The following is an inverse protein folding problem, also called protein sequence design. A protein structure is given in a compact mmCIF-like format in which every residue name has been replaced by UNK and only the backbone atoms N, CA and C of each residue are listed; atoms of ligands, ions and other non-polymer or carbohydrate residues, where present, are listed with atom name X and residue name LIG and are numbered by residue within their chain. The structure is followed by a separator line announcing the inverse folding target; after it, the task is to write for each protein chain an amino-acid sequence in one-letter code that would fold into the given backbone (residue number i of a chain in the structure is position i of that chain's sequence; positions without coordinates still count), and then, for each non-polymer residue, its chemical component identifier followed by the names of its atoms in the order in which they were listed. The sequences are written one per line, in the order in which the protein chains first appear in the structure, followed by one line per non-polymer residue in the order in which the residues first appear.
data_IF_697726369993
#
_entry.id   IF_697726369993
#
_cell.length_a   1.000
_cell.length_b   1.000
_cell.length_c   1.000
_cell.angle_alpha   90.00
_cell.angle_beta   90.00
_cell.angle_gamma   90.00
#
_symmetry.space_group_name_H-M   'P 1'
#
loop_
_entity.id
_entity.type
_entity.pdbx_description
1 polymer ?
#
# COMPACT_ATOMS: atom_id res chain seq x y z
N UNK A 1 24.48 9.66 -5.96
CA UNK A 1 25.26 9.22 -7.15
C UNK A 1 24.31 8.69 -7.95
N UNK A 2 25.03 9.17 -9.58
CA UNK A 2 23.72 9.35 -10.59
C UNK A 2 23.08 7.71 -10.57
N UNK A 3 22.07 7.40 -10.79
CA UNK A 3 21.23 6.21 -10.66
C UNK A 3 21.79 6.15 -12.04
N UNK A 4 22.51 4.61 -12.85
CA UNK A 4 22.51 4.62 -14.00
C UNK A 4 20.78 3.95 -14.98
N UNK A 5 20.34 4.96 -15.60
CA UNK A 5 19.12 4.75 -16.36
C UNK A 5 19.24 3.84 -17.59
N UNK A 6 18.39 2.80 -17.53
CA UNK A 6 18.50 1.24 -19.06
C UNK A 6 19.12 -0.12 -17.78
N UNK A 7 18.68 -0.75 -17.52
CA UNK A 7 18.57 -1.72 -17.32
C UNK A 7 17.07 -1.90 -17.10
N UNK A 8 16.21 -3.40 -17.33
CA UNK A 8 15.08 -3.64 -17.14
C UNK A 8 15.15 -4.46 -15.49
N UNK A 9 14.10 -3.82 -14.68
CA UNK A 9 14.00 -4.74 -13.28
C UNK A 9 14.22 -6.13 -13.34
N UNK A 10 14.51 -6.88 -14.10
CA UNK A 10 14.63 -8.17 -14.62
C UNK A 10 16.35 -8.54 -14.71
N UNK A 11 16.52 -7.66 -15.22
CA UNK A 11 18.41 -7.30 -15.50
C UNK A 11 18.98 -6.87 -14.31
N UNK A 12 18.75 -6.44 -13.24
CA UNK A 12 19.20 -6.28 -12.23
C UNK A 12 19.51 -7.71 -10.91
N UNK A 13 20.83 -7.59 -10.46
CA UNK A 13 21.34 -8.64 -10.16
C UNK A 13 20.33 -8.94 -8.47
N UNK A 14 20.17 -7.72 -7.99
CA UNK A 14 19.29 -7.73 -6.99
C UNK A 14 18.25 -8.47 -7.05
N UNK A 15 16.91 -8.13 -8.18
CA UNK A 15 15.90 -8.58 -8.45
C UNK A 15 16.39 -10.08 -8.69
N UNK A 16 17.63 -10.54 -9.01
CA UNK A 16 17.26 -12.16 -9.60
C UNK A 16 18.03 -12.84 -8.23
N UNK A 17 18.69 -12.09 -7.37
CA UNK A 17 18.75 -12.74 -5.77
C UNK A 17 17.43 -12.36 -5.20
N UNK A 18 17.04 -11.54 -4.75
CA UNK A 18 16.09 -11.73 -4.11
C UNK A 18 14.39 -12.96 -4.60
N UNK A 19 14.30 -12.94 -5.79
CA UNK A 19 13.23 -13.71 -6.30
C UNK A 19 13.72 -15.54 -6.43
N UNK A 20 15.04 -15.53 -6.38
CA UNK A 20 15.43 -16.63 -5.59
C UNK A 20 15.80 -16.79 -4.57
N UNK A 21 15.57 -16.05 -3.75
CA UNK A 21 15.47 -16.27 -2.04
C UNK A 21 14.37 -16.34 -1.69
N UNK A 22 13.08 -15.66 -2.28
CA UNK A 22 11.89 -15.53 -2.23
C UNK A 22 11.48 -17.42 -2.48
N UNK A 23 11.61 -17.85 -3.47
CA UNK A 23 12.14 -19.48 -3.83
C UNK A 23 12.75 -20.42 -2.95
N UNK A 24 13.59 -20.53 -2.32
CA UNK A 24 14.45 -21.10 -1.39
C UNK A 24 13.60 -20.45 -0.02
N UNK A 25 12.97 -19.47 0.20
CA UNK A 25 12.08 -19.32 1.15
C UNK A 25 11.44 -20.38 1.21
N UNK A 26 10.23 -20.54 -0.23
CA UNK A 26 9.34 -21.34 0.02
C UNK A 26 9.23 -22.90 0.03
N UNK A 27 11.23 -22.76 -0.44
CA UNK A 27 11.35 -24.50 0.05
C UNK A 27 11.32 -24.85 1.30
N UNK A 28 12.18 -24.14 1.57
CA UNK A 28 12.15 -24.22 3.66
C UNK A 28 11.32 -24.21 4.04
N UNK A 29 10.25 -23.63 3.74
CA UNK A 29 8.86 -23.46 4.41
C UNK A 29 8.39 -24.70 4.27
N UNK A 30 8.08 -25.53 2.94
CA UNK A 30 7.51 -26.62 2.65
C UNK A 30 8.18 -27.58 3.25
N UNK A 31 9.66 -27.96 3.56
CA UNK A 31 9.88 -29.02 4.01
C UNK A 31 10.00 -28.74 5.41
N UNK A 32 9.70 -27.99 6.28
CA UNK A 32 9.37 -27.94 7.44
C UNK A 32 8.05 -27.41 7.69
N UNK A 33 6.40 -27.81 7.23
CA UNK A 33 5.47 -27.34 6.91
C UNK A 33 5.07 -28.11 5.75
N UNK A 34 5.30 -29.39 5.79
CA UNK A 34 4.68 -30.42 4.08
C UNK A 34 3.33 -29.66 3.65
N UNK A 35 2.49 -29.58 5.17
CA UNK A 35 0.97 -29.03 4.52
C UNK A 35 0.67 -27.62 4.16
N UNK A 36 1.49 -27.16 4.36
CA UNK A 36 1.53 -25.81 3.73
C UNK A 36 0.95 -25.46 2.64
N UNK A 37 -0.14 -24.58 1.61
CA UNK A 37 -0.07 -24.34 0.51
C UNK A 37 0.46 -22.84 0.13
N UNK A 38 1.44 -22.82 -0.96
CA UNK A 38 2.01 -21.56 -1.31
C UNK A 38 1.03 -20.94 -2.48
N UNK A 39 1.14 -19.93 -2.50
CA UNK A 39 0.62 -18.84 -3.13
C UNK A 39 1.29 -18.05 -4.17
N UNK A 40 1.50 -16.60 -3.91
CA UNK A 40 2.62 -15.84 -4.74
C UNK A 40 3.30 -15.47 -3.91
N UNK A 41 4.93 -15.18 -4.39
CA UNK A 41 6.17 -14.92 -3.76
C UNK A 41 7.26 -13.57 -4.30
N UNK A 42 6.77 -12.88 -5.04
CA UNK A 42 7.50 -12.08 -6.12
C UNK A 42 8.51 -10.99 -4.85
N UNK A 43 9.66 -10.77 -5.68
CA UNK A 43 10.23 -9.54 -5.42
C UNK A 43 10.25 -8.56 -5.09
N UNK A 44 10.57 -7.63 -4.52
CA UNK A 44 10.31 -6.15 -4.38
C UNK A 44 11.46 -5.53 -4.66
N UNK A 45 11.33 -3.41 -4.01
CA UNK A 45 12.00 -2.96 -4.74
C UNK A 45 13.30 -2.91 -3.02
N UNK A 46 13.13 -3.32 -2.07
CA UNK A 46 13.99 -3.61 -1.30
C UNK A 46 14.06 -5.16 -0.36
N UNK A 47 13.30 -5.94 -1.19
CA UNK A 47 13.32 -7.54 -0.08
C UNK A 47 12.55 -8.54 -1.30
N UNK A 48 12.06 -9.55 -0.85
CA UNK A 48 10.75 -10.40 -1.46
C UNK A 48 9.48 -10.43 -0.52
N UNK A 49 8.41 -10.74 -0.62
CA UNK A 49 7.94 -12.06 0.31
C UNK A 49 7.21 -12.98 -0.10
N UNK A 50 6.21 -13.67 0.49
CA UNK A 50 5.54 -15.26 -0.13
C UNK A 50 4.37 -15.64 0.81
N UNK A 51 3.64 -15.93 -0.07
CA UNK A 51 2.23 -15.86 0.71
C UNK A 51 1.87 -17.37 1.35
N UNK A 52 1.86 -18.06 2.26
CA UNK A 52 1.54 -19.12 2.70
C UNK A 52 0.39 -19.03 3.43
N UNK A 53 -0.65 -20.71 3.08
CA UNK A 53 -1.57 -21.06 3.96
C UNK A 53 -0.74 -22.56 5.08
N UNK A 54 -1.35 -21.82 6.01
CA UNK A 54 -0.56 -23.66 6.92
C UNK A 54 -2.16 -23.68 7.87
N UNK A 55 -3.19 -23.72 7.24
CA UNK A 55 -4.54 -23.92 7.45
C UNK A 55 -4.75 -23.71 8.60
N UNK A 56 -5.61 -24.84 9.46
CA UNK A 56 -5.96 -24.41 10.86
C UNK A 56 -5.39 -25.63 12.09
N UNK A 57 -5.29 -24.89 13.59
CA UNK A 57 -4.85 -26.10 13.98
C UNK A 57 -5.73 -26.80 14.80
N UNK A 58 -5.46 -27.58 15.92
CA UNK A 58 -6.29 -28.81 16.47
C UNK A 58 -7.65 -28.20 17.03
N UNK A 59 -7.56 -26.98 17.56
CA UNK A 59 -8.65 -25.98 18.01
C UNK A 59 -8.95 -25.13 16.76
N UNK A 60 -9.32 -25.43 15.57
CA UNK A 60 -9.66 -24.58 14.63
C UNK A 60 -9.00 -23.07 14.38
N UNK A 61 -7.88 -22.98 14.85
CA UNK A 61 -7.05 -21.95 14.90
C UNK A 61 -6.08 -21.29 14.16
N UNK A 62 -6.51 -20.40 13.23
CA UNK A 62 -5.43 -20.06 12.18
C UNK A 62 -3.90 -20.33 12.74
N UNK A 63 -3.46 -21.28 12.09
CA UNK A 63 -1.74 -21.01 12.54
C UNK A 63 -0.87 -20.33 11.67
N UNK A 64 0.21 -19.64 12.56
CA UNK A 64 0.40 -18.65 12.38
C UNK A 64 1.98 -18.85 12.48
N UNK A 65 3.28 -18.00 11.92
CA UNK A 65 4.64 -18.69 11.90
C UNK A 65 4.88 -17.33 13.16
N UNK A 66 5.41 -17.82 14.15
CA UNK A 66 6.10 -17.26 15.55
C UNK A 66 7.62 -16.57 14.75
N UNK A 67 8.45 -15.73 15.89
CA UNK A 67 9.95 -15.78 15.68
C UNK A 67 10.36 -16.67 15.63
N UNK A 68 10.88 -17.75 16.17
CA UNK A 68 11.04 -18.69 16.56
C UNK A 68 11.21 -19.59 15.01
N UNK A 69 9.89 -19.54 14.56
CA UNK A 69 9.87 -20.25 13.09
C UNK A 69 10.57 -19.91 12.11
N UNK A 70 10.72 -18.19 12.17
CA UNK A 70 11.19 -17.40 10.77
C UNK A 70 12.86 -17.85 11.21
N UNK A 71 13.22 -18.03 12.42
CA UNK A 71 14.92 -18.57 12.73
C UNK A 71 15.12 -19.68 12.25
N UNK A 72 14.15 -20.58 12.52
CA UNK A 72 14.44 -22.12 11.67
C UNK A 72 14.39 -21.86 10.22
N UNK A 73 13.69 -21.49 9.63
CA UNK A 73 13.05 -21.33 8.17
C UNK A 73 14.50 -20.35 7.58
N UNK A 74 15.05 -19.62 8.50
CA UNK A 74 16.77 -18.82 7.83
C UNK A 74 17.66 -19.44 7.93
N UNK A 75 17.43 -20.83 8.90
CA UNK A 75 18.87 -21.45 9.30
C UNK A 75 18.34 -22.67 7.74
N UNK A 76 17.49 -23.25 7.36
CA UNK A 76 16.78 -23.93 6.72
C UNK A 76 17.61 -23.68 5.28
N UNK A 77 17.15 -22.23 4.83
CA UNK A 77 17.34 -21.31 3.45
C UNK A 77 19.04 -21.43 3.75
N UNK A 78 19.58 -21.38 4.52
CA UNK A 78 21.23 -21.21 4.47
C UNK A 78 21.50 -22.77 4.20
N UNK A 79 20.86 -23.89 4.69
CA UNK A 79 21.84 -24.95 4.42
C UNK A 79 20.86 -25.15 2.66
N UNK A 80 19.58 -25.07 2.23
CA UNK A 80 19.83 -25.18 0.71
C UNK A 80 20.53 -24.36 0.14
N UNK A 81 20.61 -23.03 0.38
CA UNK A 81 21.94 -22.35 -0.53
C UNK A 81 23.35 -22.81 -0.54
N UNK A 82 24.05 -23.33 0.76
CA UNK A 82 24.65 -24.42 0.84
C UNK A 82 24.95 -25.32 -0.42
N UNK A 83 24.05 -26.17 -0.86
CA UNK A 83 23.93 -27.25 -1.65
C UNK A 83 23.91 -26.95 -3.12
N UNK A 84 24.11 -24.97 -3.22
CA UNK A 84 24.26 -24.97 -4.86
C UNK A 84 23.30 -25.35 -6.28
N UNK A 85 22.16 -25.80 -5.53
CA UNK A 85 21.39 -26.33 -6.11
C UNK A 85 20.84 -25.29 -7.63
N UNK A 86 21.24 -26.07 -9.08
CA UNK A 86 20.60 -24.99 -10.22
C UNK A 86 19.24 -24.90 -10.18
N UNK A 87 19.06 -23.22 -10.70
CA UNK A 87 17.65 -23.22 -10.91
C UNK A 87 17.20 -23.99 -12.48
N UNK A 88 16.39 -24.84 -12.70
CA UNK A 88 16.30 -25.36 -13.58
C UNK A 88 14.79 -24.93 -14.28
N UNK A 89 15.02 -24.17 -15.30
CA UNK A 89 13.73 -23.53 -16.18
C UNK A 89 13.23 -24.79 -17.31
N UNK A 90 11.48 -24.60 -17.07
CA UNK A 90 11.27 -25.49 -17.95
C UNK A 90 10.03 -24.76 -18.63
N UNK A 91 9.63 -24.88 -19.53
CA UNK A 91 7.81 -24.59 -20.05
C UNK A 91 7.38 -25.83 -19.80
N UNK A 92 6.03 -25.84 -19.40
CA UNK A 92 4.93 -26.66 -19.59
C UNK A 92 4.19 -26.76 -19.56
N UNK A 93 2.70 -27.65 -19.86
CA UNK A 93 1.70 -27.07 -20.61
C UNK A 93 0.39 -26.70 -19.44
N UNK A 94 -0.60 -26.24 -19.53
CA UNK A 94 -1.60 -25.89 -18.65
C UNK A 94 -2.10 -27.15 -17.57
N UNK A 95 -2.00 -28.54 -18.56
CA UNK A 95 -2.12 -29.74 -17.87
C UNK A 95 -1.14 -30.06 -17.69
N UNK A 96 -0.12 -29.88 -17.62
CA UNK A 96 0.99 -31.08 -16.53
C UNK A 96 1.26 -29.73 -15.85
N UNK A 97 1.35 -28.27 -15.74
CA UNK A 97 0.97 -27.45 -14.52
C UNK A 97 -0.12 -28.23 -13.23
N UNK A 98 -1.25 -28.36 -13.98
CA UNK A 98 -2.09 -28.95 -12.88
C UNK A 98 -1.99 -30.04 -12.34
N UNK A 99 -1.01 -30.90 -13.24
CA UNK A 99 -0.66 -32.51 -12.17
C UNK A 99 0.53 -31.99 -11.62
N UNK A 100 1.33 -30.96 -11.40
CA UNK A 100 2.82 -30.80 -10.87
C UNK A 100 2.02 -30.14 -9.52
N UNK A 101 0.85 -29.14 -9.93
CA UNK A 101 0.58 -28.19 -8.30
C UNK A 101 -0.97 -28.98 -8.29
N UNK A 102 -1.44 -30.11 -7.78
CA UNK A 102 -2.53 -30.60 -7.94
C UNK A 102 -3.16 -30.55 -6.34
N UNK A 103 -2.17 -30.53 -5.64
CA UNK A 103 -2.27 -30.23 -3.99
C UNK A 103 -2.26 -28.63 -3.33
N UNK A 104 -1.86 -27.77 -4.59
CA UNK A 104 -1.49 -26.63 -4.42
C UNK A 104 -2.71 -25.51 -5.09
N UNK A 105 -4.06 -25.31 -3.86
CA UNK A 105 -5.14 -24.54 -4.76
C UNK A 105 -4.94 -23.26 -5.42
N UNK A 106 -4.23 -22.32 -4.93
CA UNK A 106 -3.70 -21.23 -5.21
C UNK A 106 -3.27 -21.25 -6.49
N UNK A 107 -1.98 -22.13 -6.61
CA UNK A 107 -1.70 -22.18 -8.21
C UNK A 107 -2.37 -22.72 -9.21
N UNK A 108 -3.59 -23.74 -8.63
CA UNK A 108 -4.18 -24.12 -9.87
C UNK A 108 -5.23 -22.66 -10.04
N UNK A 109 -5.75 -22.32 -9.41
CA UNK A 109 -6.55 -21.25 -9.59
C UNK A 109 -5.71 -20.36 -10.45
N UNK A 110 -4.12 -19.70 -10.57
CA UNK A 110 -3.45 -18.95 -10.93
C UNK A 110 -3.30 -19.72 -12.55
N UNK A 111 -3.06 -20.94 -12.79
CA UNK A 111 -2.94 -21.76 -14.06
C UNK A 111 -3.82 -21.35 -14.70
N UNK A 112 -5.25 -21.50 -14.44
CA UNK A 112 -6.48 -21.14 -14.33
C UNK A 112 -6.56 -19.79 -15.44
N UNK A 113 -6.10 -18.70 -15.09
CA UNK A 113 -5.76 -17.61 -15.05
C UNK A 113 -4.82 -17.43 -16.10
N UNK A 114 -4.04 -17.87 -16.44
CA UNK A 114 -2.76 -18.05 -17.37
C UNK A 114 -3.37 -18.67 -18.69
N UNK A 115 -4.12 -19.90 -18.32
CA UNK A 115 -4.69 -19.99 -19.87
C UNK A 115 -5.69 -19.41 -20.40
N UNK A 116 -6.90 -18.98 -19.61
CA UNK A 116 -7.72 -18.05 -19.90
C UNK A 116 -7.17 -17.09 -20.65
N UNK A 117 -5.73 -16.60 -20.56
CA UNK A 117 -4.74 -15.08 -21.04
C UNK A 117 -5.97 -14.05 -19.95
N UNK A 118 -4.78 -12.75 -19.68
CA UNK A 118 -5.24 -11.27 -19.05
C UNK A 118 -4.56 -11.59 -17.86
N UNK A 119 -4.25 -12.50 -17.42
CA UNK A 119 -3.14 -11.95 -15.73
C UNK A 119 -1.73 -12.94 -15.90
N UNK A 120 -0.34 -12.54 -15.37
CA UNK A 120 0.47 -13.35 -14.76
C UNK A 120 0.87 -14.02 -13.71
N UNK A 121 1.58 -14.94 -13.98
CA UNK A 121 2.15 -15.46 -12.42
C UNK A 121 1.68 -14.95 -10.89
N UNK A 122 1.76 -13.67 -10.82
CA UNK A 122 1.05 -13.31 -9.29
C UNK A 122 0.16 -12.68 -9.39
N UNK A 123 -0.75 -12.97 -11.04
CA UNK A 123 -2.12 -12.39 -10.52
C UNK A 123 -2.96 -11.05 -11.26
N UNK A 124 -1.77 -10.28 -12.04
CA UNK A 124 -1.43 -9.30 -12.13
C UNK A 124 -2.26 -9.06 -14.26
N UNK A 125 -3.33 -8.15 -14.10
CA UNK A 125 -3.68 -8.13 -15.71
C UNK A 125 -2.26 -8.11 -16.31
N UNK A 126 -2.34 -8.87 -17.77
CA UNK A 126 -1.58 -8.40 -18.72
C UNK A 126 -2.11 -8.77 -20.15
N UNK A 127 -1.40 -7.79 -21.10
CA UNK A 127 -2.27 -7.71 -22.40
C UNK A 127 -2.24 -8.91 -23.02
N UNK A 128 -1.39 -9.64 -22.86
CA UNK A 128 -0.68 -11.07 -24.03
C UNK A 128 -0.73 -12.05 -22.82
N UNK A 129 -1.10 -13.80 -23.61
CA UNK A 129 -1.49 -14.91 -22.96
C UNK A 129 0.12 -15.22 -22.37
N UNK A 130 0.76 -14.98 -21.11
CA UNK A 130 1.32 -15.83 -20.79
C UNK A 130 2.11 -17.15 -20.78
N UNK A 131 3.29 -17.71 -21.17
CA UNK A 131 3.83 -18.79 -21.01
C UNK A 131 3.95 -19.41 -19.93
N UNK A 132 3.28 -20.08 -19.53
CA UNK A 132 3.60 -20.93 -18.55
C UNK A 132 4.58 -21.88 -17.84
N UNK A 133 5.53 -21.16 -17.08
CA UNK A 133 6.72 -22.14 -16.88
C UNK A 133 6.92 -22.45 -15.41
N UNK A 134 7.86 -22.95 -15.33
CA UNK A 134 7.82 -23.59 -13.83
C UNK A 134 9.91 -22.92 -13.57
N UNK A 135 9.98 -23.09 -12.51
CA UNK A 135 11.79 -22.85 -12.13
C UNK A 135 11.48 -24.35 -11.04
N UNK A 136 12.46 -25.35 -11.12
CA UNK A 136 13.00 -26.24 -10.40
C UNK A 136 14.54 -25.95 -9.70
N UNK A 137 14.37 -25.72 -8.18
CA UNK A 137 15.56 -25.99 -7.56
C UNK A 137 15.17 -26.98 -6.14
N UNK A 138 16.17 -28.44 -6.30
CA UNK A 138 16.32 -29.23 -5.70
C UNK A 138 14.78 -30.27 -5.43
N UNK A 139 14.43 -30.04 -4.20
CA UNK A 139 13.58 -31.16 -4.41
C UNK A 139 12.11 -30.02 -4.49
N UNK A 140 11.74 -28.48 -5.40
CA UNK A 140 10.74 -27.70 -4.49
C UNK A 140 11.05 -27.43 -6.51
N UNK A 141 9.77 -27.37 -6.58
CA UNK A 141 8.72 -26.42 -8.12
C UNK A 141 7.72 -25.72 -7.79
N UNK A 142 8.09 -24.24 -8.60
CA UNK A 142 7.07 -23.36 -8.43
C UNK A 142 7.12 -22.82 -9.92
N UNK A 143 5.69 -22.22 -9.93
CA UNK A 143 5.30 -21.91 -10.86
C UNK A 143 5.82 -20.70 -11.27
N UNK A 144 6.28 -20.27 -12.01
CA UNK A 144 7.57 -18.63 -12.22
C UNK A 144 7.91 -18.37 -13.22
N UNK A 145 7.99 -17.22 -13.86
CA UNK A 145 8.65 -16.74 -15.11
C UNK A 145 10.34 -16.40 -15.10
N UNK A 146 10.72 -16.26 -13.69
CA UNK A 146 11.79 -15.86 -13.71
C UNK A 146 12.45 -14.40 -13.94
N UNK A 147 13.33 -13.99 -13.99
CA UNK A 147 14.43 -14.79 -14.03
C UNK A 147 14.91 -15.06 -12.37
N UNK A 148 15.71 -15.90 -12.86
CA UNK A 148 16.45 -16.40 -11.56
C UNK A 148 18.30 -15.96 -11.12
N UNK A 149 18.93 -16.37 -9.97
CA UNK A 149 19.99 -16.73 -10.20
C UNK A 149 19.95 -18.40 -11.03
N UNK A 150 22.07 -18.59 -11.39
CA UNK A 150 21.70 -19.72 -12.01
C UNK A 150 21.77 -21.49 -10.85
N UNK A 151 22.21 -20.85 -9.58
CA UNK A 151 22.20 -21.77 -8.59
C UNK A 151 22.21 -20.85 -7.28
N UNK A 152 21.41 -21.98 -6.04
CA UNK A 152 21.24 -21.13 -5.18
C UNK A 152 22.88 -20.52 -4.26
N UNK A 153 23.63 -20.82 -4.67
CA UNK A 153 24.95 -20.44 -3.83
C UNK A 153 25.19 -19.01 -4.67
N UNK A 154 24.53 -18.58 -5.59
CA UNK A 154 24.33 -17.52 -5.85
C UNK A 154 23.88 -16.27 -5.07
N UNK A 155 23.56 -16.70 -3.87
CA UNK A 155 22.43 -15.89 -2.66
C UNK A 155 23.73 -16.06 -2.15
N UNK A 156 24.23 -14.96 -1.54
CA UNK A 156 25.24 -14.53 -0.35
C UNK A 156 24.38 -15.05 1.23
N UNK A 157 25.13 -16.24 1.64
CA UNK A 157 24.20 -16.76 2.96
C UNK A 157 24.10 -15.42 3.59
N UNK A 158 25.01 -14.83 4.44
CA UNK A 158 25.00 -13.86 5.42
C UNK A 158 24.57 -12.22 4.92
N UNK A 159 24.12 -12.12 3.76
CA UNK A 159 23.15 -11.08 3.06
C UNK A 159 21.71 -10.93 2.66
N UNK A 160 21.12 -11.91 3.60
CA UNK A 160 19.28 -12.22 3.37
C UNK A 160 19.12 -12.08 5.09
N UNK A 161 17.70 -11.89 5.08
CA UNK A 161 17.09 -11.79 6.37
C UNK A 161 15.46 -11.86 6.62
N UNK A 162 14.92 -12.76 7.35
CA UNK A 162 13.43 -12.81 7.25
C UNK A 162 12.96 -11.49 8.13
N UNK A 163 12.28 -10.42 7.81
CA UNK A 163 11.74 -9.80 8.54
C UNK A 163 10.25 -9.70 9.60
N UNK A 164 9.25 -9.84 9.29
CA UNK A 164 8.00 -10.00 9.61
C UNK A 164 7.01 -11.05 8.82
N UNK A 165 6.37 -11.28 9.52
CA UNK A 165 4.63 -11.93 8.98
C UNK A 165 3.75 -11.21 8.95
N UNK A 166 2.96 -10.78 8.02
CA UNK A 166 1.82 -9.83 7.82
C UNK A 166 0.47 -10.92 7.58
N UNK A 167 -0.61 -10.82 7.63
CA UNK A 167 -1.67 -11.27 7.27
C UNK A 167 -2.31 -10.37 6.33
N UNK A 168 -2.65 -11.47 5.08
CA UNK A 168 -2.88 -11.17 3.66
C UNK A 168 -3.95 -11.51 2.85
N UNK A 169 -5.11 -11.16 2.49
CA UNK A 169 -5.83 -11.69 1.87
C UNK A 169 -5.83 -12.22 0.53
N UNK A 170 -5.71 -13.52 0.10
CA UNK A 170 -6.24 -13.67 -1.61
C UNK A 170 -6.86 -12.97 -2.22
N UNK A 171 -6.19 -12.07 -3.23
CA UNK A 171 -6.67 -11.26 -4.68
C UNK A 171 -6.87 -9.98 -3.66
N UNK A 172 -5.81 -10.02 -2.53
CA UNK A 172 -6.77 -8.37 -1.83
C UNK A 172 -8.23 -8.69 -1.50
N UNK A 173 -8.85 -9.30 -1.43
CA UNK A 173 -10.46 -9.51 -1.29
C UNK A 173 -10.34 -10.20 0.49
N UNK A 174 -10.85 -8.92 1.07
CA UNK A 174 -11.53 -9.77 2.73
C UNK A 174 -12.26 -10.68 2.84
N UNK A 175 -12.94 -11.39 1.44
CA UNK A 175 -13.94 -12.58 1.69
C UNK A 175 -13.18 -14.00 1.35
N UNK A 176 -12.16 -13.77 1.03
CA UNK A 176 -11.30 -14.76 0.57
C UNK A 176 -10.69 -15.53 1.90
N UNK A 177 -10.03 -16.60 1.34
CA UNK A 177 -9.11 -17.25 3.56
C UNK A 177 -8.19 -15.85 3.46
N UNK A 178 -7.44 -16.02 4.37
CA UNK A 178 -6.80 -15.06 5.08
C UNK A 178 -5.33 -16.20 4.76
N UNK A 179 -3.79 -15.56 4.14
CA UNK A 179 -2.86 -15.48 4.04
C UNK A 179 -1.94 -15.40 5.13
N UNK A 180 -0.75 -16.28 5.42
CA UNK A 180 0.14 -15.70 5.98
C UNK A 180 1.61 -15.35 4.89
N UNK A 181 1.94 -13.24 4.99
CA UNK A 181 2.94 -13.30 4.31
C UNK A 181 4.50 -13.26 5.19
N UNK A 182 5.19 -14.05 4.70
CA UNK A 182 6.34 -13.50 4.88
C UNK A 182 7.92 -12.95 4.52
N UNK A 183 7.69 -11.58 4.98
CA UNK A 183 8.65 -10.75 3.99
C UNK A 183 10.55 -11.18 4.45
N UNK A 184 11.44 -10.62 3.63
CA UNK A 184 12.47 -11.04 3.42
C UNK A 184 13.21 -9.80 3.03
N UNK A 185 14.37 -10.11 3.01
CA UNK A 185 15.39 -9.11 2.62
C UNK A 185 16.23 -9.70 1.78
N UNK A 186 17.09 -9.53 0.84
CA UNK A 186 18.58 -9.92 0.52
C UNK A 186 19.06 -9.14 -0.17
N UNK A 187 20.55 -8.73 -0.05
CA UNK A 187 21.48 -8.13 -0.97
C UNK A 187 22.71 -8.74 -1.38
N UNK A 188 23.88 -8.03 -1.91
CA UNK A 188 24.51 -8.34 -3.01
C UNK A 188 25.83 -8.97 -1.90
N UNK A 189 25.82 -8.40 -0.63
CA UNK A 189 26.72 -8.66 0.42
C UNK A 189 26.05 -8.33 1.55
N UNK A 190 26.99 -8.95 2.54
CA UNK A 190 26.62 -8.53 4.17
C UNK A 190 26.79 -6.94 4.56
N UNK A 191 27.16 -6.24 3.59
CA UNK A 191 27.50 -4.20 4.11
C UNK A 191 26.36 -3.77 3.84
N UNK A 192 25.92 -4.25 2.63
CA UNK A 192 24.50 -3.58 2.01
C UNK A 192 22.82 -4.07 2.70
N UNK A 193 23.31 -5.11 3.12
CA UNK A 193 22.06 -5.88 4.56
C UNK A 193 22.39 -5.02 5.92
N UNK A 194 23.04 -4.93 6.64
CA UNK A 194 23.50 -4.13 7.47
C UNK A 194 23.23 -2.64 7.26
N UNK A 195 23.76 -2.11 6.34
CA UNK A 195 23.49 -0.64 5.84
C UNK A 195 21.77 -0.28 5.92
N UNK A 196 21.00 -1.52 5.06
CA UNK A 196 19.52 -1.35 4.98
C UNK A 196 19.08 -2.02 6.25
N UNK A 197 19.41 -2.63 7.34
CA UNK A 197 18.84 -2.78 8.61
C UNK A 197 19.16 -1.72 9.53
N UNK A 198 20.18 -0.76 9.45
CA UNK A 198 20.98 0.26 10.13
C UNK A 198 19.30 0.88 9.41
N UNK A 199 19.38 1.57 8.17
CA UNK A 199 18.26 2.76 8.17
C UNK A 199 16.93 2.69 8.07
N UNK A 200 16.57 0.55 8.36
CA UNK A 200 15.05 0.63 8.43
C UNK A 200 14.68 1.34 10.76
N UNK A 201 15.68 0.67 11.14
CA UNK A 201 15.92 0.85 12.67
C UNK A 201 16.38 2.17 13.12
N UNK A 202 16.78 3.19 11.97
CA UNK A 202 16.64 4.76 12.04
C UNK A 202 15.51 5.28 11.71
N UNK A 203 14.79 5.25 10.30
CA UNK A 203 13.11 4.94 10.41
C UNK A 203 12.39 4.52 11.33
N UNK A 204 12.71 3.56 11.96
CA UNK A 204 11.73 3.47 13.43
C UNK A 204 11.79 3.96 14.00
N UNK A 205 12.73 4.96 14.18
CA UNK A 205 13.01 5.95 15.64
C UNK A 205 12.22 6.93 15.25
N UNK A 206 11.47 7.44 13.88
CA UNK A 206 11.23 8.41 13.35
C UNK A 206 9.74 8.17 12.81
N UNK A 207 9.19 7.07 13.13
CA UNK A 207 8.11 6.79 13.28
C UNK A 207 7.15 7.64 14.49
N UNK A 208 6.13 8.68 13.10
CA UNK A 208 4.92 9.10 13.72
C UNK A 208 4.04 8.80 14.69
N UNK A 209 3.94 7.47 14.85
CA UNK A 209 3.27 6.77 16.27
C UNK A 209 3.91 6.47 17.07
N UNK A 210 5.02 6.38 17.16
CA UNK A 210 6.37 6.18 18.04
C UNK A 210 6.37 7.52 19.09
N UNK A 211 6.48 8.52 17.96
CA UNK A 211 6.95 9.83 18.50
C UNK A 211 5.74 10.67 19.25
N UNK A 212 4.26 10.17 18.89
CA UNK A 212 3.18 10.61 18.77
C UNK A 212 2.96 10.75 19.91
N UNK A 213 3.00 9.19 20.54
CA UNK A 213 2.86 8.95 21.53
C UNK A 213 3.82 9.48 22.68
N UNK A 214 4.86 8.99 22.26
CA UNK A 214 6.48 9.61 23.32
C UNK A 214 6.35 11.24 23.66
N UNK A 215 5.51 11.75 22.38
CA UNK A 215 5.50 13.60 22.79
C UNK A 215 4.48 13.90 23.10
N UNK A 216 3.49 13.23 23.47
CA UNK A 216 2.07 13.46 24.03
C UNK A 216 0.97 13.82 22.80
N UNK A 217 1.04 13.82 21.19
CA UNK A 217 0.92 14.47 20.09
C UNK A 217 -0.33 13.71 20.05
N UNK A 218 -0.78 12.91 20.07
CA UNK A 218 -2.40 11.88 19.51
C UNK A 218 -2.26 10.70 20.15
N UNK A 219 -3.25 10.12 20.22
CA UNK A 219 -4.09 8.56 20.42
C UNK A 219 -5.08 8.21 20.05
N UNK A 220 -4.89 7.00 19.29
CA UNK A 220 -6.15 5.91 19.07
C UNK A 220 -6.40 5.37 20.36
N UNK A 221 -7.80 5.22 20.45
CA UNK A 221 -9.34 4.70 21.05
C UNK A 221 -10.10 3.78 20.94
N UNK A 222 -9.64 2.34 21.56
CA UNK A 222 -10.55 1.24 20.63
C UNK A 222 -12.70 1.35 21.03
N UNK A 223 -12.78 2.76 21.75
CA UNK A 223 -14.11 2.85 21.51
C UNK A 223 -14.23 3.72 20.78
N UNK A 224 -13.39 4.91 20.71
CA UNK A 224 -13.73 6.17 19.40
C UNK A 224 -13.61 5.25 17.93
N UNK A 225 -13.30 4.74 18.11
CA UNK A 225 -12.90 3.53 16.50
C UNK A 225 -11.62 4.04 15.96
N UNK A 226 -11.22 2.88 14.78
CA UNK A 226 -10.23 2.77 14.45
C UNK A 226 -9.87 3.90 13.38
N UNK A 227 -8.39 4.92 13.23
CA UNK A 227 -8.33 5.38 12.06
C UNK A 227 -9.08 6.97 12.75
N UNK A 228 -9.79 6.96 14.02
CA UNK A 228 -10.40 8.23 14.20
C UNK A 228 -9.21 9.06 15.17
N UNK A 229 -8.43 9.59 14.81
CA UNK A 229 -7.41 10.32 15.91
C UNK A 229 -7.38 11.21 17.34
N UNK A 230 -7.93 10.76 17.98
CA UNK A 230 -7.74 11.94 19.18
C UNK A 230 -6.17 12.83 19.38
N UNK A 231 -7.03 13.73 19.09
CA UNK A 231 -5.48 14.94 19.54
C UNK A 231 -5.46 15.44 20.79
N UNK A 232 -4.34 15.11 21.35
CA UNK A 232 -3.78 15.79 22.91
C UNK A 232 -3.28 17.20 22.47
N UNK A 233 -3.12 17.50 24.07
CA UNK A 233 -2.94 19.25 23.92
C UNK A 233 -1.59 19.62 22.91
N UNK A 234 -0.88 18.91 23.15
CA UNK A 234 0.50 18.93 22.03
C UNK A 234 0.40 19.24 21.02
N UNK A 235 -0.75 17.92 20.30
CA UNK A 235 -1.14 17.76 18.94
C UNK A 235 -1.83 19.16 18.31
N UNK A 236 -2.93 19.53 19.86
CA UNK A 236 -3.85 20.90 19.21
C UNK A 236 -2.99 22.09 18.88
N UNK A 237 -1.78 22.45 19.93
CA UNK A 237 -0.81 23.41 19.40
C UNK A 237 -0.64 23.27 17.86
N UNK A 238 0.11 22.65 17.71
CA UNK A 238 0.85 21.74 16.35
C UNK A 238 -0.34 22.64 14.79
N UNK A 239 -1.96 21.70 15.26
CA UNK A 239 -2.72 21.98 14.19
C UNK A 239 -3.04 23.48 14.37
N UNK A 240 -3.13 24.23 15.35
CA UNK A 240 -3.28 25.84 15.58
C UNK A 240 -2.94 26.14 14.89
N UNK A 241 -1.56 26.62 14.64
CA UNK A 241 -0.37 27.09 14.50
C UNK A 241 -0.22 26.74 12.88
N UNK A 242 -0.82 25.28 12.43
CA UNK A 242 -0.44 25.38 10.96
C UNK A 242 -1.65 25.65 10.21
N UNK A 243 -2.60 26.03 11.30
CA UNK A 243 -3.88 26.10 10.29
C UNK A 243 -3.75 27.72 10.19
N UNK A 244 -3.21 28.67 11.64
CA UNK A 244 -3.20 30.08 11.47
C UNK A 244 -2.01 30.02 9.72
N UNK A 245 -1.16 29.96 9.93
CA UNK A 245 -0.04 30.11 8.95
C UNK A 245 -1.03 29.78 7.60
N UNK A 246 -1.73 28.95 7.26
CA UNK A 246 -2.40 28.23 6.58
C UNK A 246 -3.48 29.50 6.28
N UNK A 247 -4.50 29.90 7.05
CA UNK A 247 -5.25 31.17 6.90
C UNK A 247 -4.59 32.71 6.98
N UNK A 248 -3.63 33.01 6.92
CA UNK A 248 -3.10 34.06 6.82
C UNK A 248 -2.06 34.17 5.47
N UNK A 249 -1.81 32.82 4.94
CA UNK A 249 -1.05 32.71 3.69
C UNK A 249 -1.98 33.02 2.45
N UNK A 250 -3.46 32.08 2.45
CA UNK A 250 -4.67 32.07 1.76
C UNK A 250 -5.44 33.75 1.75
N UNK A 251 -5.02 34.05 2.92
CA UNK A 251 -5.79 35.12 3.27
C UNK A 251 -4.92 36.48 2.26
N UNK A 252 -3.56 36.44 2.27
CA UNK A 252 -2.92 37.24 1.33
C UNK A 252 -2.60 36.67 -0.10
N UNK A 253 -3.26 35.46 -0.16
CA UNK A 253 -3.38 35.10 -1.68
C UNK A 253 -4.69 35.49 -2.29
N UNK A 254 -5.53 35.97 -1.61
CA UNK A 254 -7.02 36.17 -2.04
C UNK A 254 -8.15 35.66 -1.58
N UNK A 255 -8.03 34.30 -1.13
CA UNK A 255 -8.51 33.28 -0.62
C UNK A 255 -9.79 33.76 0.29
N UNK A 256 -10.69 33.01 -0.21
CA UNK A 256 -12.05 33.48 1.11
C UNK A 256 -12.08 32.12 1.86
N UNK A 257 -12.32 32.66 3.14
CA UNK A 257 -12.38 31.23 3.88
C UNK A 257 -14.40 30.95 3.93
N UNK A 258 -14.51 29.63 3.85
CA UNK A 258 -15.94 29.21 3.75
C UNK A 258 -15.98 28.20 4.99
N UNK A 259 -17.17 28.10 4.83
CA UNK A 259 -17.25 26.24 5.75
C UNK A 259 -18.74 25.82 5.29
N UNK A 260 -18.54 24.63 5.61
CA UNK A 260 -19.72 23.79 5.11
C UNK A 260 -19.93 22.57 6.25
N UNK A 261 -20.97 21.89 6.03
CA UNK A 261 -21.64 21.28 7.15
C UNK A 261 -20.50 19.84 6.91
N UNK A 262 -20.85 18.69 7.88
CA UNK A 262 -20.27 17.44 7.61
C UNK A 262 -21.21 16.25 7.05
N UNK A 263 -22.58 16.83 6.76
CA UNK A 263 -23.79 15.64 6.40
C UNK A 263 -24.44 16.50 5.08
N UNK A 264 -24.60 15.40 4.27
CA UNK A 264 -26.10 16.04 2.84
C UNK A 264 -26.39 15.02 2.61
N UNK A 265 -28.23 15.06 2.17
CA UNK A 265 -29.15 14.02 1.22
C UNK A 265 -28.02 13.59 0.54
N UNK A 266 -28.27 12.27 -0.50
CA UNK A 266 -27.45 11.35 -0.82
C UNK A 266 -27.78 12.44 -2.50
N UNK A 267 -28.87 12.87 -3.20
CA UNK A 267 -28.74 13.69 -4.25
C UNK A 267 -27.92 14.74 -4.75
N UNK A 268 -26.86 14.78 -3.40
CA UNK A 268 -26.27 16.10 -3.73
C UNK A 268 -24.87 14.61 -4.10
N UNK A 269 -24.85 14.14 -3.99
CA UNK A 269 -23.70 13.03 -4.12
C UNK A 269 -23.91 12.49 -5.56
N UNK A 270 -25.28 12.03 -5.14
CA UNK A 270 -25.55 11.43 -6.84
C UNK A 270 -25.66 12.75 -8.12
N UNK A 271 -25.71 14.09 -7.89
CA UNK A 271 -25.42 15.01 -8.84
C UNK A 271 -23.97 15.08 -9.05
N UNK A 272 -23.47 15.47 -7.85
CA UNK A 272 -21.59 15.59 -7.89
C UNK A 272 -20.79 14.26 -8.88
N UNK A 273 -21.60 13.16 -9.00
CA UNK A 273 -21.33 11.98 -9.27
C UNK A 273 -20.37 11.32 -8.46
N UNK A 274 -20.20 11.42 -7.03
CA UNK A 274 -19.28 11.15 -6.18
C UNK A 274 -20.45 10.06 -5.67
N UNK A 275 -21.07 9.61 -5.61
CA UNK A 275 -22.26 8.35 -5.19
C UNK A 275 -21.62 7.17 -5.80
N UNK A 276 -22.06 7.35 -7.40
CA UNK A 276 -21.66 6.40 -8.47
C UNK A 276 -20.24 5.47 -8.14
N UNK A 277 -18.92 6.11 -7.89
CA UNK A 277 -17.41 5.94 -8.32
C UNK A 277 -17.18 5.85 -6.74
N UNK A 278 -17.50 6.70 -5.67
CA UNK A 278 -17.08 6.67 -4.43
C UNK A 278 -17.49 6.23 -3.09
N UNK A 279 -18.76 5.18 -3.49
CA UNK A 279 -19.83 4.43 -2.63
C UNK A 279 -19.02 3.73 -1.69
N UNK A 280 -18.07 2.59 -1.98
CA UNK A 280 -17.58 1.70 -1.26
C UNK A 280 -16.30 2.47 -0.23
N UNK A 281 -15.66 3.65 -0.95
CA UNK A 281 -15.09 4.27 -0.07
C UNK A 281 -15.82 5.61 0.96
N UNK A 282 -16.94 5.56 1.01
CA UNK A 282 -17.69 6.51 2.10
C UNK A 282 -18.29 5.81 3.19
N UNK A 283 -18.64 6.34 4.20
CA UNK A 283 -19.72 6.37 5.46
C UNK A 283 -20.77 5.25 4.71
N UNK A 284 -21.20 4.88 5.37
CA UNK A 284 -22.67 4.21 5.32
C UNK A 284 -23.49 4.97 5.27
N UNK A 285 -24.86 5.29 4.46
CA UNK A 285 -25.41 6.56 4.87
C UNK A 285 -26.16 6.19 6.08
N UNK A 286 -26.94 7.18 6.88
CA UNK A 286 -27.61 7.15 7.76
C UNK A 286 -29.26 7.30 7.08
N UNK A 287 -29.81 6.68 7.69
CA UNK A 287 -31.56 6.63 7.08
C UNK A 287 -32.23 7.40 8.29
N UNK A 288 -32.80 8.21 7.95
CA UNK A 288 -33.54 9.10 9.11
C UNK A 288 -35.05 9.59 7.87
N UNK A 289 -36.08 9.56 8.26
CA UNK A 289 -37.32 9.63 7.55
C UNK A 289 -37.33 9.47 6.67
N UNK A 290 -36.97 8.22 5.71
CA UNK A 290 -37.29 7.64 4.51
C UNK A 290 -36.24 8.72 2.98
N UNK A 291 -35.13 9.50 4.08
CA UNK A 291 -33.88 10.26 3.58
C UNK A 291 -32.92 9.57 4.02
N UNK A 292 -31.40 9.52 2.98
CA UNK A 292 -30.48 8.87 2.75
C UNK A 292 -29.74 10.10 3.29
N UNK A 293 -28.89 10.00 4.31
CA UNK A 293 -27.47 11.17 4.83
C UNK A 293 -26.43 10.80 4.85
N UNK A 294 -25.63 11.17 4.13
CA UNK A 294 -24.03 10.75 3.97
C UNK A 294 -23.12 11.98 4.39
N UNK A 295 -21.96 11.43 5.69
CA UNK A 295 -21.05 12.01 5.85
C UNK A 295 -20.16 12.22 4.50
N UNK A 296 -19.44 13.67 4.98
CA UNK A 296 -18.87 14.02 3.15
C UNK A 296 -17.70 13.53 3.02
N UNK A 297 -17.52 13.11 2.18
CA UNK A 297 -15.68 12.35 2.15
C UNK A 297 -14.83 13.34 1.33
N UNK A 298 -15.38 14.78 0.99
CA UNK A 298 -14.82 15.66 0.10
C UNK A 298 -15.34 16.94 0.33
N UNK A 299 -15.35 18.41 0.43
CA UNK A 299 -16.26 19.26 0.39
C UNK A 299 -16.47 19.80 -1.22
N UNK A 300 -15.57 19.63 -2.28
CA UNK A 300 -16.19 20.03 -3.22
C UNK A 300 -17.83 20.46 -3.34
N UNK A 301 -18.34 19.22 -3.31
CA UNK A 301 -19.96 19.73 -3.56
C UNK A 301 -20.76 20.56 -2.76
N UNK A 302 -20.34 21.30 -2.02
CA UNK A 302 -20.44 22.06 -1.05
C UNK A 302 -20.37 23.73 -1.35
N UNK A 303 -18.90 23.75 -1.91
CA UNK A 303 -17.90 24.56 -2.43
C UNK A 303 -19.06 25.13 -3.43
N UNK A 304 -19.27 23.94 -4.13
CA UNK A 304 -20.51 24.09 -5.63
C UNK A 304 -21.47 25.32 -5.37
N UNK A 305 -22.08 24.59 -4.35
CA UNK A 305 -23.37 25.43 -3.28
C UNK A 305 -23.39 26.36 -3.15
N UNK A 306 -22.23 27.03 -2.61
CA UNK A 306 -21.68 28.06 -1.81
C UNK A 306 -21.22 29.11 -3.40
N UNK A 307 -20.67 28.50 -4.14
CA UNK A 307 -20.56 29.33 -5.49
C UNK A 307 -21.88 29.97 -6.07
N UNK A 308 -22.40 29.07 -6.06
CA UNK A 308 -24.10 29.00 -6.91
C UNK A 308 -25.26 29.92 -5.98
N UNK A 309 -25.11 30.11 -4.90
CA UNK A 309 -25.73 30.85 -3.86
C UNK A 309 -26.17 32.18 -4.23
N UNK A 310 -25.29 32.79 -5.46
CA UNK A 310 -25.46 34.42 -5.98
C UNK A 310 -24.92 33.88 -7.60
N UNK A 311 -25.59 34.79 -8.18
CA UNK A 311 -25.32 34.78 -9.88
C UNK A 311 -23.77 35.78 -9.86
N UNK A 312 -22.74 35.17 -10.07
CA UNK A 312 -21.68 35.95 -10.83
C UNK A 312 -21.47 36.61 -11.87
N UNK A 313 -20.59 37.53 -12.27
CA UNK A 313 -19.95 38.14 -13.29
C UNK A 313 -18.39 38.04 -13.43
N UNK A 314 -18.14 37.60 -14.92
CA UNK A 314 -16.68 37.49 -15.42
C UNK A 314 -15.89 37.88 -14.75
N UNK A 315 -16.11 39.31 -13.76
CA UNK A 315 -15.23 40.57 -13.23
C UNK A 315 -15.25 40.05 -11.87
N UNK A 316 -15.57 38.93 -11.27
CA UNK A 316 -15.93 38.66 -10.18
C UNK A 316 -14.95 37.16 -9.80
N UNK A 317 -14.49 36.75 -11.14
CA UNK A 317 -13.46 36.31 -11.23
C UNK A 317 -11.72 36.06 -11.38
N UNK A 318 -10.89 35.30 -10.75
CA UNK A 318 -11.14 34.62 -10.27
C UNK A 318 -11.60 34.69 -8.82
N UNK A 319 -12.54 33.43 -8.58
CA UNK A 319 -12.83 33.24 -7.01
C UNK A 319 -12.24 31.96 -6.11
N UNK A 320 -11.56 32.20 -5.20
CA UNK A 320 -11.18 31.06 -4.70
C UNK A 320 -11.67 31.23 -3.32
N UNK A 321 -12.77 29.81 -2.97
CA UNK A 321 -13.37 29.41 -1.74
C UNK A 321 -12.08 28.49 -0.87
N UNK A 322 -11.87 28.52 0.41
CA UNK A 322 -11.09 27.59 1.19
C UNK A 322 -11.56 27.24 2.44
N UNK A 323 -11.37 26.23 2.93
CA UNK A 323 -12.22 25.64 4.30
C UNK A 323 -11.21 24.43 4.65
N UNK A 324 -10.95 24.71 5.52
CA UNK A 324 -10.34 23.57 6.47
C UNK A 324 -11.75 21.98 6.48
N UNK A 325 -11.20 21.80 5.78
CA UNK A 325 -13.16 20.77 5.73
C UNK A 325 -12.77 19.52 6.33
N UNK A 326 -12.97 19.08 7.27
CA UNK A 326 -13.17 17.70 7.78
C UNK A 326 -13.96 16.77 7.02
N UNK A 327 -13.05 15.75 6.65
CA UNK A 327 -13.65 14.20 5.70
C UNK A 327 -13.68 13.66 6.51
N UNK A 328 -14.46 12.54 5.43
CA UNK A 328 -14.52 11.22 6.35
C UNK A 328 -14.28 9.95 5.27
N UNK A 329 -13.39 9.55 5.53
CA UNK A 329 -13.31 7.85 4.17
C UNK A 329 -13.51 6.91 4.90
N UNK A 330 -14.37 5.83 4.59
CA UNK A 330 -14.33 4.63 4.61
C UNK A 330 -12.71 3.68 4.40
N UNK A 331 -11.86 3.89 5.35
CA UNK A 331 -10.63 3.65 4.27
C UNK A 331 -10.81 1.50 5.12
N UNK A 332 -10.33 0.81 4.39
CA UNK A 332 -10.37 -0.87 4.51
C UNK A 332 -9.89 -0.48 6.46
N UNK A 333 -9.77 -1.15 7.61
CA UNK A 333 -9.29 -1.30 8.64
C UNK A 333 -7.33 -1.52 8.63
N UNK A 334 -6.95 -2.70 7.52
CA UNK A 334 -6.04 -3.02 7.28
C UNK A 334 -5.20 -2.14 6.62
N UNK A 335 -5.76 -0.80 6.16
CA UNK A 335 -4.77 0.07 5.51
C UNK A 335 -4.38 1.33 6.57
N UNK A 336 -5.23 1.44 7.38
CA UNK A 336 -5.27 2.29 8.39
C UNK A 336 -3.69 2.61 9.21
N UNK A 337 -2.65 3.46 8.90
CA UNK A 337 -1.52 3.82 9.47
C UNK A 337 -1.24 5.41 9.79
N UNK A 338 -0.99 4.78 11.59
CA UNK A 338 -1.53 5.89 12.27
C UNK A 338 -2.24 7.01 11.68
N UNK A 339 -1.49 8.71 11.82
CA UNK A 339 -1.89 10.01 11.12
C UNK A 339 -1.95 9.69 9.28
N UNK A 340 -1.10 8.72 8.68
CA UNK A 340 -0.68 9.14 7.13
C UNK A 340 -1.91 8.85 6.61
N UNK A 341 -2.70 7.86 7.26
CA UNK A 341 -3.98 7.05 6.40
C UNK A 341 -4.96 6.71 7.68
N UNK A 342 -5.88 7.66 7.19
CA UNK A 342 -6.59 7.56 8.96
C UNK A 342 -7.87 8.10 8.38
N UNK A 343 -9.63 7.61 8.60
CA UNK A 343 -10.15 7.72 8.73
C UNK A 343 -11.30 9.03 8.90
N UNK A 344 -10.60 9.96 9.67
CA UNK A 344 -11.14 11.55 9.26
C UNK A 344 -10.01 12.23 9.78
N UNK A 345 -10.19 13.81 8.54
CA UNK A 345 -9.25 14.02 8.37
C UNK A 345 -9.40 15.61 8.09
N UNK A 346 -8.83 16.59 8.51
CA UNK A 346 -8.89 17.97 8.10
C UNK A 346 -7.89 18.28 6.83
N UNK A 347 -8.83 18.75 5.53
CA UNK A 347 -8.07 18.86 4.50
C UNK A 347 -7.87 20.63 4.74
N UNK A 348 -6.70 21.01 4.45
CA UNK A 348 -6.94 22.58 3.61
C UNK A 348 -7.06 22.26 2.22
N UNK A 349 -7.94 22.26 2.37
CA UNK A 349 -9.12 22.48 1.36
C UNK A 349 -9.20 23.72 0.13
N UNK A 350 -9.50 24.06 -1.28
CA UNK A 350 -9.85 25.17 -1.71
C UNK A 350 -10.31 24.78 -3.06
N UNK A 351 -11.04 25.34 -3.31
CA UNK A 351 -11.77 25.38 -5.10
C UNK A 351 -11.87 26.63 -5.41
N UNK A 352 -10.79 26.90 -6.47
CA UNK A 352 -10.92 28.12 -7.42
C UNK A 352 -11.95 28.21 -8.38
N UNK A 353 -12.46 29.01 -9.14
CA UNK A 353 -13.44 28.90 -9.86
C UNK A 353 -12.92 30.36 -10.82
N UNK A 354 -12.48 29.87 -11.83
CA UNK A 354 -11.79 30.99 -13.22
C UNK A 354 -12.60 31.03 -14.41
N UNK A 355 -12.18 31.60 -15.20
CA UNK A 355 -12.13 31.48 -16.30
C UNK A 355 -11.09 30.87 -17.07
N UNK A 356 -11.43 29.81 -18.44
CA UNK A 356 -10.67 29.23 -18.85
C UNK A 356 -9.28 29.90 -19.56
N UNK A 357 -8.77 31.30 -19.87
CA UNK A 357 -8.39 32.25 -19.75
C UNK A 357 -7.37 32.40 -18.39
N UNK A 358 -8.22 32.54 -17.44
CA UNK A 358 -7.15 32.62 -16.23
C UNK A 358 -6.49 31.02 -15.52
N UNK A 359 -6.84 30.26 -16.16
CA UNK A 359 -6.70 28.86 -15.63
C UNK A 359 -4.93 28.63 -15.68
N UNK A 360 -4.38 28.76 -16.49
CA UNK A 360 -2.41 28.24 -16.37
C UNK A 360 -2.29 29.77 -15.49
N UNK A 361 -2.41 30.78 -15.11
CA UNK A 361 -1.82 31.79 -13.84
C UNK A 361 -3.12 31.60 -12.61
N UNK A 362 -3.60 31.08 -12.70
CA UNK A 362 -4.24 30.45 -11.26
C UNK A 362 -3.73 28.87 -11.26
N UNK A 363 -3.46 28.10 -11.83
CA UNK A 363 -2.21 26.68 -11.73
C UNK A 363 -0.98 27.06 -11.22
N UNK A 364 -0.19 28.21 -11.43
CA UNK A 364 1.22 28.48 -11.36
C UNK A 364 0.58 28.99 -9.99
N UNK A 365 0.47 30.08 -9.31
CA UNK A 365 -0.27 30.94 -8.45
C UNK A 365 -0.69 29.32 -7.24
N UNK A 366 -1.15 28.78 -7.54
CA UNK A 366 -0.98 27.44 -6.65
C UNK A 366 -0.07 26.48 -6.88
N UNK A 367 1.02 26.85 -7.30
CA UNK A 367 2.29 26.28 -7.38
C UNK A 367 3.87 26.85 -6.53
N UNK A 368 3.34 28.70 -6.81
CA UNK A 368 3.85 29.15 -6.14
C UNK A 368 3.50 28.97 -4.24
N UNK A 369 2.40 28.96 -4.23
CA UNK A 369 2.20 28.41 -3.02
C UNK A 369 2.46 27.25 -2.30
N UNK A 370 2.71 26.18 -3.01
CA UNK A 370 2.91 24.91 -2.79
C UNK A 370 4.84 25.28 -2.25
N UNK A 371 5.28 25.71 -3.26
CA UNK A 371 6.88 26.17 -2.84
C UNK A 371 7.05 26.71 -1.71
N UNK A 372 6.03 28.00 -1.54
CA UNK A 372 6.66 28.71 0.15
C UNK A 372 6.87 27.68 0.61
N UNK A 373 5.30 26.96 1.31
CA UNK A 373 5.23 25.88 2.10
C UNK A 373 6.30 24.92 2.59
N UNK A 374 6.94 24.33 0.95
CA UNK A 374 8.28 23.36 0.86
C UNK A 374 9.42 24.22 1.89
N UNK A 375 9.69 25.28 1.36
CA UNK A 375 10.81 26.47 1.83
C UNK A 375 10.36 26.56 3.02
N UNK A 376 9.20 26.81 3.77
CA UNK A 376 8.85 27.23 5.09
C UNK A 376 9.42 25.73 6.22
N UNK A 377 8.83 24.87 5.41
CA UNK A 377 9.26 23.61 6.24
C UNK A 377 10.48 22.94 6.08
N UNK A 378 11.27 23.32 5.09
CA UNK A 378 12.66 22.61 4.88
C UNK A 378 12.41 21.19 4.02
N UNK A 379 11.44 21.20 3.10
CA UNK A 379 11.17 20.60 2.34
C UNK A 379 11.74 20.18 1.25
N UNK A 380 12.61 19.41 0.93
CA UNK A 380 13.11 19.44 -0.91
C UNK A 380 12.49 19.14 -1.87
N UNK A 381 12.95 19.31 -2.60
CA UNK A 381 12.04 19.18 -3.95
C UNK A 381 12.46 18.03 -4.88
#
# INVERSE_FOLDING_TARGET
MKMAANQSPEQDQLYKIRHSAAHVMAQAVLELYPEAKIAIGPPIDTGFYYDFDLGRDENDKLRSFSPEDLEQIEKRMRQIIAGKHAFNYRQVSGEEARQLFAGQPYKLELIGGLEQGGIDEYGNETAEKPVISTYRQDTFEDLCRGPHVEHTGQIPPDAFKLMSVAGAYWRGDENNPMLQRIYGTAWRNKKELNEHLAMLEEAKKRDHRKLGRELEIFIFDEEVGPGLPLWLPNGGVMIAELEKLAADTERKAGYQRVRSPHLTKEDLFLRSGHLPYYADSMYPPMELEGVKYYVKPMNCPFHHKIYAAKPRSYRELPLRLAEYGTCYRYEKSGELFGLMRVRSMQMNDAHIYCTEEQFEQEFMAVIDLYRLYFEIFNVEK
#
